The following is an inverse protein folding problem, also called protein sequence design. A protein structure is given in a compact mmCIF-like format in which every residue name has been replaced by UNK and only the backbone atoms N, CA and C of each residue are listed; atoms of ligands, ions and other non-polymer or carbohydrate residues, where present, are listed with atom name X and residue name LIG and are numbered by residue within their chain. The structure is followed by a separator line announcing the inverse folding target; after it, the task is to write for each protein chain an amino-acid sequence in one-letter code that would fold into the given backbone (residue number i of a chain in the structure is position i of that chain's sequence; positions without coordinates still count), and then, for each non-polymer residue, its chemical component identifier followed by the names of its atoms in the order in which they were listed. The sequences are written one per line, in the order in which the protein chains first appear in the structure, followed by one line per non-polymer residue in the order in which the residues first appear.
data_IF_518262655370
#
_entry.id   IF_518262655370
#
_cell.length_a   1.000
_cell.length_b   1.000
_cell.length_c   1.000
_cell.angle_alpha   90.00
_cell.angle_beta   90.00
_cell.angle_gamma   90.00
#
_symmetry.space_group_name_H-M   'P 1'
#
loop_
_entity.id
_entity.type
_entity.pdbx_description
1 polymer ?
#
# COMPACT_ATOMS: atom_id res chain seq x y z
N UNK A 1 -0.86 -6.65 17.73
CA UNK A 1 -1.73 -5.18 17.02
C UNK A 1 -1.95 -4.47 18.07
N UNK A 2 -1.99 -3.42 17.57
CA UNK A 2 -2.14 -2.22 18.62
C UNK A 2 -2.84 -0.81 17.48
N UNK A 3 -3.94 -0.43 18.08
CA UNK A 3 -4.78 0.62 16.98
C UNK A 3 -4.30 1.91 17.65
N UNK A 4 -3.17 2.89 16.93
CA UNK A 4 -3.34 4.21 17.43
C UNK A 4 -4.23 5.49 16.37
N UNK A 5 -4.64 6.38 17.02
CA UNK A 5 -5.12 7.37 16.49
C UNK A 5 -4.34 8.88 16.48
N UNK A 6 -4.32 9.36 15.42
CA UNK A 6 -3.43 10.63 14.90
C UNK A 6 -4.43 11.26 14.74
N UNK A 7 -4.82 12.78 15.22
CA UNK A 7 -5.31 14.02 14.71
C UNK A 7 -6.88 13.47 14.81
N UNK A 8 -7.30 13.70 13.60
CA UNK A 8 -9.17 13.57 13.77
C UNK A 8 -9.28 12.59 12.35
N UNK A 9 -9.37 11.17 12.34
CA UNK A 9 -9.84 10.30 11.28
C UNK A 9 -11.07 10.83 10.89
N UNK A 10 -10.88 10.48 9.17
CA UNK A 10 -12.11 10.66 8.67
C UNK A 10 -12.64 9.48 8.65
N UNK A 11 -14.20 9.51 9.06
CA UNK A 11 -15.06 8.50 9.26
C UNK A 11 -15.20 7.57 7.60
N UNK A 12 -14.72 6.51 7.56
CA UNK A 12 -15.54 5.69 6.64
C UNK A 12 -16.26 4.56 7.11
N UNK A 13 -17.04 5.00 5.92
CA UNK A 13 -18.54 3.48 6.08
C UNK A 13 -18.08 2.88 4.69
N UNK A 14 -17.96 1.40 4.84
CA UNK A 14 -17.63 0.47 4.08
C UNK A 14 -18.57 -0.08 3.58
N UNK A 15 -18.35 0.11 1.98
CA UNK A 15 -19.32 -0.37 1.23
C UNK A 15 -20.05 -2.12 1.32
N UNK A 16 -19.13 -2.68 1.93
CA UNK A 16 -18.88 -4.20 2.44
C UNK A 16 -18.34 -4.68 3.98
N UNK A 17 -20.04 -4.77 4.45
CA UNK A 17 -19.05 -5.49 6.26
C UNK A 17 -18.85 -7.16 6.26
N UNK A 18 -17.36 -7.14 6.95
CA UNK A 18 -17.16 -8.23 6.93
C UNK A 18 -18.02 -8.66 8.61
N UNK A 19 -19.19 -9.47 8.91
CA UNK A 19 -19.35 -9.98 9.92
C UNK A 19 -18.37 -10.94 10.67
N UNK A 20 -17.90 -10.85 11.63
CA UNK A 20 -17.20 -11.88 12.70
C UNK A 20 -15.82 -11.17 12.91
N UNK A 21 -15.46 -10.28 12.38
CA UNK A 21 -14.48 -9.55 12.33
C UNK A 21 -14.07 -9.04 14.09
N UNK A 22 -12.83 -9.50 14.66
CA UNK A 22 -12.46 -9.31 16.21
C UNK A 22 -11.24 -8.78 15.92
N UNK A 23 -11.11 -7.41 15.68
CA UNK A 23 -9.66 -7.43 16.60
C UNK A 23 -9.05 -7.24 18.11
N UNK A 24 -8.44 -8.43 18.67
CA UNK A 24 -7.75 -7.83 19.84
C UNK A 24 -6.45 -7.51 19.77
N UNK A 25 -6.63 -6.13 21.11
CA UNK A 25 -5.31 -5.28 21.03
C UNK A 25 -4.57 -5.87 22.08
N UNK A 26 -3.41 -5.66 21.87
CA UNK A 26 -1.94 -6.61 22.32
C UNK A 26 -1.24 -5.57 22.74
N UNK A 27 -0.37 -5.85 23.53
CA UNK A 27 0.76 -4.83 23.75
C UNK A 27 1.84 -4.96 22.57
N UNK A 28 2.47 -3.86 22.70
CA UNK A 28 3.49 -4.25 21.10
C UNK A 28 4.65 -3.54 21.94
N UNK A 29 6.17 -3.58 20.85
CA UNK A 29 7.06 -3.41 21.74
C UNK A 29 7.50 -2.32 20.62
N UNK A 30 7.21 -2.20 19.67
CA UNK A 30 7.88 -0.89 18.67
C UNK A 30 7.40 0.36 19.05
N UNK A 31 8.27 1.23 19.12
CA UNK A 31 8.66 1.94 19.98
C UNK A 31 7.81 3.53 19.76
N UNK A 32 6.79 3.39 19.68
CA UNK A 32 5.27 4.05 19.74
C UNK A 32 5.23 6.00 20.19
N UNK A 33 5.86 5.73 21.26
CA UNK A 33 6.36 7.18 22.02
C UNK A 33 7.23 7.74 20.81
N UNK A 34 8.31 7.06 19.51
CA UNK A 34 9.10 7.77 18.82
C UNK A 34 8.43 8.37 17.29
N UNK A 35 7.11 7.57 17.48
CA UNK A 35 6.19 8.40 15.93
C UNK A 35 6.17 9.89 16.40
N UNK A 36 6.31 10.40 15.29
CA UNK A 36 5.55 11.85 15.24
C UNK A 36 4.67 11.98 14.30
N UNK A 37 3.68 12.93 14.16
CA UNK A 37 2.76 13.53 13.70
C UNK A 37 2.53 14.80 13.50
N UNK A 38 2.52 15.66 12.84
CA UNK A 38 2.16 16.77 12.31
C UNK A 38 0.72 16.71 11.35
N UNK A 39 0.23 18.41 11.69
CA UNK A 39 -1.07 18.24 10.37
C UNK A 39 -0.69 19.59 9.79
N UNK A 40 -0.67 19.68 8.50
CA UNK A 40 -0.07 21.17 7.83
C UNK A 40 -1.72 21.24 7.08
N UNK A 41 -1.84 22.59 6.22
CA UNK A 41 -2.40 23.02 5.44
C UNK A 41 -2.59 22.15 4.11
N UNK A 42 -1.77 21.20 3.94
CA UNK A 42 -1.75 19.98 2.53
C UNK A 42 -2.36 18.53 3.38
N UNK A 43 -2.03 18.17 4.64
CA UNK A 43 -2.98 17.17 5.11
C UNK A 43 -2.23 16.76 6.06
N UNK A 44 -2.17 15.67 6.95
CA UNK A 44 -1.16 15.37 7.54
C UNK A 44 -0.24 14.39 7.54
N UNK A 45 1.14 13.98 8.03
CA UNK A 45 2.06 13.07 8.06
C UNK A 45 2.44 12.92 9.55
N UNK A 46 3.10 11.97 9.20
CA UNK A 46 3.54 10.99 10.07
C UNK A 46 4.82 10.27 9.74
N UNK A 47 5.65 10.18 11.32
CA UNK A 47 7.37 9.70 10.76
C UNK A 47 7.52 8.75 11.65
N UNK A 48 8.17 7.43 11.57
CA UNK A 48 8.44 6.26 12.14
C UNK A 48 9.63 6.07 12.40
N UNK A 49 10.17 5.84 13.26
CA UNK A 49 11.66 4.77 13.46
C UNK A 49 12.22 4.17 12.79
N UNK A 50 13.14 3.85 11.86
CA UNK A 50 13.48 3.11 11.09
C UNK A 50 15.15 2.31 11.29
N UNK A 51 15.32 0.92 11.43
CA UNK A 51 16.45 0.64 11.98
C UNK A 51 17.24 0.23 10.50
N UNK A 52 18.58 0.40 11.04
CA UNK A 52 19.73 -0.14 10.26
C UNK A 52 19.66 -1.44 9.84
N UNK A 53 19.98 -1.37 8.33
CA UNK A 53 19.74 -2.67 8.03
C UNK A 53 18.11 -3.43 7.38
N UNK A 54 17.25 -2.28 7.99
CA UNK A 54 15.80 -2.74 7.82
C UNK A 54 15.47 -2.61 6.48
N UNK A 55 14.26 -3.49 5.91
CA UNK A 55 13.91 -3.86 4.61
C UNK A 55 12.47 -3.57 4.81
N UNK A 56 11.72 -3.10 3.44
CA UNK A 56 10.29 -2.90 3.63
C UNK A 56 9.62 -3.26 2.39
N UNK A 57 8.69 -3.70 2.57
CA UNK A 57 7.70 -4.68 1.72
C UNK A 57 6.35 -4.30 1.67
N UNK A 58 5.29 -4.56 0.76
CA UNK A 58 3.93 -4.17 0.46
C UNK A 58 3.38 -3.51 -0.24
N UNK A 59 2.41 -2.82 0.01
CA UNK A 59 1.77 -1.44 -0.66
C UNK A 59 0.91 -2.24 -2.11
N UNK A 60 0.34 -3.65 -0.85
CA UNK A 60 -0.70 -4.05 -1.84
C UNK A 60 0.34 -4.93 -3.79
N UNK A 61 -0.92 -4.66 -4.41
CA UNK A 61 -0.17 -5.36 -5.89
C UNK A 61 0.63 -4.16 -6.55
N UNK A 62 1.98 -4.68 -6.44
CA UNK A 62 3.58 -4.00 -7.36
C UNK A 62 4.00 -4.79 -8.13
N UNK A 63 3.61 -4.17 -9.31
CA UNK A 63 4.28 -4.79 -10.60
C UNK A 63 5.98 -4.86 -10.87
N UNK A 64 6.77 -3.78 -10.29
CA UNK A 64 8.13 -3.64 -10.70
C UNK A 64 9.36 -4.12 -9.63
N UNK A 65 8.62 -3.73 -8.38
CA UNK A 65 9.73 -3.24 -7.30
C UNK A 65 9.36 -4.01 -5.93
N UNK A 66 9.61 -5.14 -5.86
CA UNK A 66 9.28 -5.98 -4.46
C UNK A 66 9.80 -5.49 -3.25
N UNK A 67 11.20 -4.53 -2.96
CA UNK A 67 11.93 -3.96 -2.32
C UNK A 67 11.72 -2.70 -2.02
N UNK A 68 10.72 -2.17 -0.92
CA UNK A 68 10.39 -0.46 -1.23
C UNK A 68 11.78 -0.09 -0.64
N UNK A 69 12.64 -0.52 0.13
CA UNK A 69 13.49 0.30 1.30
C UNK A 69 14.33 1.34 0.40
N UNK A 70 14.56 2.17 1.35
CA UNK A 70 15.30 3.70 0.29
C UNK A 70 14.15 4.27 -0.92
N UNK A 71 12.93 3.94 -1.15
CA UNK A 71 12.09 4.49 -2.14
C UNK A 71 10.50 5.59 -1.55
N UNK A 72 10.48 6.55 -2.87
CA UNK A 72 8.97 6.84 -2.60
C UNK A 72 8.21 6.33 -3.32
N UNK A 73 7.04 5.97 -2.53
CA UNK A 73 5.84 4.77 -3.37
C UNK A 73 4.47 5.62 -2.70
N UNK A 74 3.45 5.59 -4.11
CA UNK A 74 2.51 6.62 -3.46
C UNK A 74 1.00 5.58 -3.97
N UNK A 75 0.31 5.13 -2.76
CA UNK A 75 -0.81 4.08 -3.50
C UNK A 75 -2.26 4.81 -3.60
N UNK A 76 -1.28 4.83 -4.71
CA UNK A 76 -2.75 5.35 -5.65
C UNK A 76 -3.60 4.50 -6.36
N UNK A 77 -4.67 4.23 -6.79
CA UNK A 77 -4.97 3.39 -7.48
C UNK A 77 -4.93 4.01 -9.50
N UNK A 78 -4.43 2.82 -10.62
CA UNK A 78 -4.03 3.43 -11.23
C UNK A 78 -4.00 2.43 -12.27
N UNK A 79 -5.26 2.48 -13.35
CA UNK A 79 -5.47 0.88 -13.98
C UNK A 79 -3.89 0.56 -14.67
N UNK A 80 -3.31 0.99 -15.30
CA UNK A 80 -2.04 1.37 -16.35
C UNK A 80 -0.95 1.95 -16.10
N UNK A 81 -0.60 1.26 -14.53
CA UNK A 81 0.78 2.45 -14.07
C UNK A 81 2.15 1.52 -15.13
N UNK A 82 2.94 2.70 -15.45
CA UNK A 82 4.12 2.51 -16.01
C UNK A 82 5.50 2.60 -15.52
N UNK A 83 5.30 3.33 -14.52
CA UNK A 83 6.33 3.58 -13.38
C UNK A 83 6.33 2.71 -12.44
N UNK A 84 7.51 2.70 -11.75
CA UNK A 84 7.82 2.23 -10.19
C UNK A 84 7.33 3.41 -9.13
N UNK A 85 6.39 3.70 -9.23
CA UNK A 85 5.89 4.57 -7.99
C UNK A 85 5.11 4.32 -6.49
N UNK A 86 4.55 3.24 -6.92
CA UNK A 86 3.57 2.74 -6.25
C UNK A 86 2.24 2.75 -6.81
N UNK A 87 1.67 3.39 -7.96
CA UNK A 87 0.32 3.48 -8.67
C UNK A 87 0.29 2.06 -9.23
N UNK A 88 -1.04 1.48 -8.54
CA UNK A 88 -1.10 0.31 -8.71
C UNK A 88 -2.66 -0.15 -8.65
N UNK A 89 -3.15 -1.21 -9.69
CA UNK A 89 -4.60 -1.78 -9.60
C UNK A 89 -5.20 -2.08 -8.35
N UNK A 90 -4.57 -2.40 -7.45
CA UNK A 90 -4.35 -3.10 -6.26
C UNK A 90 -4.19 -2.18 -5.22
N UNK A 91 -3.63 -0.95 -4.79
CA UNK A 91 -2.86 -0.70 -3.78
C UNK A 91 -3.41 -1.00 -2.66
N UNK A 92 -2.57 -1.03 -1.35
CA UNK A 92 -2.86 -1.08 0.19
C UNK A 92 -2.40 -0.58 0.65
N UNK A 93 -2.77 0.57 1.71
CA UNK A 93 -1.92 0.98 2.77
C UNK A 93 -1.39 0.41 3.72
N UNK A 94 -0.87 -1.04 3.36
CA UNK A 94 0.17 -1.18 4.14
C UNK A 94 1.70 -2.33 3.96
N UNK A 95 2.77 -2.26 5.08
CA UNK A 95 4.06 -2.47 4.60
C UNK A 95 4.11 -3.35 5.82
N UNK A 96 5.13 -4.32 5.22
CA UNK A 96 6.02 -5.06 6.39
C UNK A 96 7.08 -4.60 6.33
N UNK A 97 8.03 -4.90 7.57
CA UNK A 97 9.43 -4.96 8.04
C UNK A 97 10.12 -6.29 8.13
N UNK A 98 11.27 -6.25 7.89
CA UNK A 98 11.86 -7.15 8.47
C UNK A 98 12.55 -6.85 9.97
N UNK A 99 12.39 -5.92 10.57
CA UNK A 99 12.47 -5.83 11.78
C UNK A 99 11.11 -6.20 13.18
N UNK A 100 10.56 -6.88 12.47
CA UNK A 100 9.42 -8.00 13.18
C UNK A 100 7.97 -6.76 12.95
N UNK A 101 7.62 -5.74 12.50
CA UNK A 101 6.04 -5.22 12.41
C UNK A 101 6.04 -4.77 10.83
N UNK A 102 4.71 -4.80 11.08
CA UNK A 102 3.65 -4.03 10.13
C UNK A 102 2.88 -3.09 10.42
N UNK A 103 2.51 -1.66 9.45
CA UNK A 103 1.48 -0.21 9.67
C UNK A 103 0.64 -1.10 8.29
N UNK A 104 -0.48 -0.63 8.95
CA UNK A 104 -1.39 -0.09 8.20
C UNK A 104 -2.37 0.99 8.32
N UNK A 105 -2.93 1.59 7.28
CA UNK A 105 -3.23 3.16 7.46
C UNK A 105 -4.80 2.80 7.46
N UNK A 106 -5.38 2.96 8.12
CA UNK A 106 -6.92 2.99 7.80
C UNK A 106 -7.38 4.33 7.20
N UNK A 107 -7.34 4.11 6.20
CA UNK A 107 -7.88 5.56 5.50
C UNK A 107 -8.09 5.33 4.04
N UNK A 108 -9.23 5.70 3.05
CA UNK A 108 -9.79 5.49 1.47
C UNK A 108 -8.53 6.53 0.91
N UNK A 109 -7.91 7.66 1.47
CA UNK A 109 -7.33 8.86 0.78
C UNK A 109 -5.83 7.90 0.38
N UNK A 110 -5.30 8.49 -0.60
CA UNK A 110 -3.98 7.90 -1.25
C UNK A 110 -2.60 8.14 -0.49
N UNK A 111 -1.62 7.39 0.28
CA UNK A 111 -0.39 7.96 0.85
C UNK A 111 0.78 7.87 -0.22
N UNK A 112 1.24 9.13 0.51
CA UNK A 112 2.78 9.24 0.08
C UNK A 112 3.71 8.59 0.74
N UNK A 113 4.59 8.09 0.91
CA UNK A 113 5.90 7.01 1.19
C UNK A 113 7.01 7.33 1.40
N UNK A 114 7.68 7.56 2.11
CA UNK A 114 9.34 7.60 1.60
C UNK A 114 9.92 6.88 2.78
N UNK A 115 10.51 5.58 1.96
CA UNK A 115 11.11 4.23 3.11
C UNK A 115 12.38 4.69 3.70
N UNK A 116 12.73 6.01 4.12
CA UNK A 116 14.37 5.76 4.67
C UNK A 116 15.41 6.35 3.47
N UNK A 117 14.66 7.12 2.75
CA UNK A 117 15.45 7.52 1.60
C UNK A 117 16.95 8.70 2.57
N UNK A 118 17.59 8.79 2.11
CA UNK A 118 18.93 9.84 2.49
C UNK A 118 18.10 10.70 2.11
N UNK A 119 17.97 12.00 3.15
CA UNK A 119 17.57 13.29 2.86
C UNK A 119 19.02 13.79 2.27
N UNK A 120 19.33 13.75 1.14
CA UNK A 120 20.43 14.82 0.70
C UNK A 120 19.44 16.27 1.33
N UNK A 121 21.07 16.72 2.35
CA UNK A 121 20.37 18.12 2.96
C UNK A 121 19.98 19.08 2.30
N UNK A 122 18.71 19.10 1.94
CA UNK A 122 17.74 20.66 1.54
C UNK A 122 16.94 20.59 3.09
N UNK A 123 17.82 22.11 3.35
CA UNK A 123 17.30 23.24 4.01
C UNK A 123 15.76 22.84 4.04
N UNK A 124 14.76 22.66 4.75
CA UNK A 124 13.08 22.67 4.30
C UNK A 124 13.42 24.18 4.57
N UNK A 125 12.57 24.38 3.47
CA UNK A 125 11.86 25.82 2.98
C UNK A 125 11.19 26.65 3.68
N UNK A 126 10.41 26.11 4.85
CA UNK A 126 9.76 26.43 5.77
C UNK A 126 10.33 26.82 7.24
N UNK A 127 11.21 26.89 7.46
CA UNK A 127 12.05 27.80 8.83
C UNK A 127 12.59 28.92 8.24
N UNK A 128 11.92 30.06 8.60
CA UNK A 128 12.16 31.83 8.49
C UNK A 128 13.58 32.45 7.32
N UNK A 129 13.65 32.72 6.01
CA UNK A 129 14.64 33.25 6.08
C UNK A 129 15.44 33.79 6.50
N UNK A 130 16.92 32.71 6.19
CA UNK A 130 17.88 33.30 6.43
C UNK A 130 18.98 33.10 4.99
N UNK A 131 19.39 33.72 3.93
CA UNK A 131 20.35 33.33 2.95
C UNK A 131 21.99 32.77 3.29
N UNK A 132 21.56 31.81 3.91
CA UNK A 132 23.13 31.26 3.98
C UNK A 132 24.02 30.54 2.69
N UNK A 133 24.33 31.57 2.21
CA UNK A 133 25.14 30.67 1.10
C UNK A 133 25.96 29.60 1.02
N UNK A 134 25.51 28.44 0.78
CA UNK A 134 25.97 26.99 1.33
C UNK A 134 27.60 26.96 0.19
N UNK A 135 29.01 26.37 0.29
CA UNK A 135 30.07 26.44 -0.09
C UNK A 135 29.29 25.01 -0.41
N UNK A 136 30.38 24.54 -1.98
CA UNK A 136 30.33 23.65 -2.24
C UNK A 136 30.34 22.23 -1.48
N UNK A 137 31.64 22.70 -0.30
CA UNK A 137 31.89 21.71 0.43
C UNK A 137 30.79 21.28 1.92
N UNK A 138 30.42 22.36 2.08
CA UNK A 138 29.39 22.61 2.94
C UNK A 138 28.05 21.53 2.29
N UNK A 139 27.82 21.05 1.02
CA UNK A 139 27.02 20.31 0.73
C UNK A 139 27.34 18.44 0.47
N UNK A 140 28.96 19.12 0.23
CA UNK A 140 29.80 17.43 0.48
C UNK A 140 29.18 16.94 1.53
N UNK A 141 29.74 18.03 2.74
CA UNK A 141 30.00 17.31 4.35
C UNK A 141 28.60 17.22 4.98
N UNK A 142 27.49 17.96 4.25
CA UNK A 142 25.70 17.16 4.62
C UNK A 142 25.61 16.05 5.10
N UNK A 143 26.15 15.25 3.62
CA UNK A 143 26.14 13.80 3.55
C UNK A 143 26.77 13.12 4.51
N UNK A 144 27.39 13.43 5.13
CA UNK A 144 27.92 12.73 6.57
C UNK A 144 26.58 12.72 7.37
N UNK A 145 26.26 14.13 7.95
CA UNK A 145 25.22 13.80 8.38
C UNK A 145 23.88 13.23 8.25
N UNK A 146 24.33 11.83 7.97
CA UNK A 146 23.02 10.88 8.56
C UNK A 146 22.43 11.33 9.49
N UNK A 147 21.09 12.10 9.68
CA UNK A 147 20.12 12.06 10.01
C UNK A 147 19.38 11.00 10.51
N UNK A 148 18.85 10.61 11.71
CA UNK A 148 17.84 9.38 11.92
C UNK A 148 17.10 8.84 10.16
N UNK A 149 17.44 7.49 10.30
CA UNK A 149 16.41 6.98 9.04
C UNK A 149 15.58 7.12 9.61
N UNK A 150 14.14 7.57 8.63
CA UNK A 150 12.61 7.48 9.26
C UNK A 150 11.82 6.90 8.02
N UNK A 151 10.80 6.29 8.33
CA UNK A 151 9.76 5.90 7.30
C UNK A 151 9.03 7.47 6.97
N UNK A 152 8.29 8.03 6.30
CA UNK A 152 7.74 9.16 6.32
C UNK A 152 6.18 8.88 5.78
N UNK A 153 4.83 8.76 6.28
CA UNK A 153 3.71 8.88 5.21
C UNK A 153 3.12 9.98 5.02
N UNK A 154 2.75 11.00 4.27
CA UNK A 154 1.72 11.90 3.98
C UNK A 154 0.65 10.99 3.31
N UNK A 155 -0.34 12.01 4.35
CA UNK A 155 -2.40 11.51 3.84
C UNK A 155 -2.80 13.13 2.89
N UNK A 156 -2.68 13.29 1.94
CA UNK A 156 -2.80 14.56 1.27
C UNK A 156 -4.51 14.76 1.63
N UNK A 157 -4.53 16.39 2.36
CA UNK A 157 -6.54 16.54 2.30
C UNK A 157 -6.52 15.92 3.90
N UNK A 158 -6.08 15.05 4.19
CA UNK A 158 -6.20 14.43 5.69
C UNK A 158 -5.96 15.43 6.81
N UNK A 159 -6.83 15.23 7.99
CA UNK A 159 -6.82 16.06 9.38
C UNK A 159 -6.37 14.98 10.20
N UNK A 160 -5.94 13.37 10.27
CA UNK A 160 -5.65 12.77 10.70
C UNK A 160 -5.92 11.28 10.28
N UNK A 161 -5.61 9.99 11.12
CA UNK A 161 -5.85 8.49 10.81
C UNK A 161 -5.12 8.01 11.18
N UNK A 162 -6.24 7.06 11.56
CA UNK A 162 -6.22 5.37 12.19
C UNK A 162 -4.81 5.03 11.64
N UNK A 163 -4.39 4.37 12.45
CA UNK A 163 -2.96 3.29 11.87
C UNK A 163 -3.26 1.70 13.04
N UNK A 164 -2.79 1.04 12.49
CA UNK A 164 -2.71 -0.36 13.24
C UNK A 164 -1.26 -0.89 12.90
N UNK A 165 -0.56 -1.13 14.59
CA UNK A 165 0.68 -1.71 14.49
C UNK A 165 0.37 -2.99 14.87
N UNK A 166 1.71 -4.08 13.54
CA UNK A 166 1.33 -5.27 13.91
C UNK A 166 2.37 -6.43 13.80
N UNK A 167 2.64 -6.76 15.45
CA UNK A 167 4.22 -7.32 15.27
C UNK A 167 3.60 -8.91 15.48
N UNK A 168 4.81 -9.78 15.00
CA UNK A 168 4.44 -11.15 14.61
C UNK A 168 6.41 -11.81 14.60
N UNK A 169 6.61 -12.98 14.80
CA UNK A 169 8.07 -13.58 14.83
C UNK A 169 8.06 -13.46 13.40
N UNK A 170 7.48 -13.70 12.63
CA UNK A 170 7.83 -13.73 10.99
C UNK A 170 6.94 -12.89 10.00
N UNK A 171 7.50 -12.29 9.35
CA UNK A 171 6.74 -11.76 7.94
C UNK A 171 5.46 -12.37 8.01
N UNK A 172 5.15 -13.21 7.75
CA UNK A 172 3.91 -14.20 7.64
C UNK A 172 2.84 -13.71 8.10
N UNK A 173 3.33 -13.81 10.06
CA UNK A 173 2.37 -13.50 10.99
C UNK A 173 1.82 -12.27 10.87
N UNK A 174 2.77 -11.44 10.55
CA UNK A 174 2.11 -10.11 10.39
C UNK A 174 1.21 -10.15 9.35
N UNK A 175 1.38 -10.69 8.52
CA UNK A 175 0.76 -10.25 7.26
C UNK A 175 -1.06 -11.52 7.32
N UNK A 176 -0.69 -12.43 8.34
CA UNK A 176 -1.89 -13.34 8.79
C UNK A 176 -2.58 -12.41 9.66
N UNK A 177 -2.54 -11.80 10.30
CA UNK A 177 -2.85 -10.82 11.31
C UNK A 177 -3.64 -9.78 10.76
N UNK A 178 -2.70 -8.99 9.59
CA UNK A 178 -3.22 -8.23 8.87
C UNK A 178 -4.19 -8.27 7.75
N UNK A 179 -4.15 -10.15 7.10
CA UNK A 179 -5.35 -10.56 6.57
C UNK A 179 -6.93 -10.73 7.31
N UNK A 180 -6.73 -11.01 8.62
CA UNK A 180 -7.22 -10.97 9.47
C UNK A 180 -8.43 -9.73 9.66
N UNK A 181 -7.53 -8.72 9.77
CA UNK A 181 -8.17 -7.15 10.06
C UNK A 181 -8.73 -6.53 9.21
N UNK A 182 -8.01 -7.35 7.63
CA UNK A 182 -9.18 -6.71 6.36
C UNK A 182 -9.83 -7.69 6.08
N UNK A 183 -10.95 -8.16 7.23
CA UNK A 183 -11.93 -9.19 6.90
C UNK A 183 -11.59 -10.86 6.79
N UNK A 184 -10.64 -11.35 6.56
CA UNK A 184 -10.06 -12.58 6.65
C UNK A 184 -9.87 -13.22 4.90
N UNK A 185 -9.50 -14.23 4.68
CA UNK A 185 -10.04 -14.83 3.29
C UNK A 185 -11.40 -14.93 2.81
N UNK A 186 -11.66 -15.40 1.60
CA UNK A 186 -12.95 -15.62 0.97
C UNK A 186 -12.37 -17.35 0.70
N UNK A 187 -13.30 -18.45 0.96
CA UNK A 187 -13.70 -19.57 0.04
C UNK A 187 -13.83 -19.41 -1.42
N UNK A 188 -13.06 -19.70 -1.97
CA UNK A 188 -12.45 -19.42 -3.34
C UNK A 188 -13.52 -20.83 -3.89
N UNK A 189 -14.62 -20.56 -4.72
CA UNK A 189 -15.47 -21.68 -5.62
C UNK A 189 -14.45 -22.55 -6.35
N UNK A 190 -14.91 -23.42 -6.43
CA UNK A 190 -14.12 -25.03 -7.47
C UNK A 190 -13.83 -23.94 -8.75
N UNK A 191 -14.99 -23.32 -9.53
CA UNK A 191 -14.75 -22.92 -10.84
C UNK A 191 -14.00 -21.61 -10.73
N UNK A 192 -13.27 -20.26 -9.95
CA UNK A 192 -13.18 -20.04 -9.54
C UNK A 192 -11.55 -19.93 -9.58
N UNK A 193 -10.93 -21.73 -9.20
CA UNK A 193 -9.79 -21.92 -9.49
C UNK A 193 -9.44 -22.56 -10.65
N UNK A 194 -10.10 -23.03 -11.56
CA UNK A 194 -9.84 -22.75 -13.10
C UNK A 194 -9.45 -21.91 -13.72
N UNK A 195 -8.75 -22.58 -14.99
CA UNK A 195 -8.29 -21.41 -16.20
C UNK A 195 -9.26 -20.72 -16.54
N UNK A 196 -8.78 -19.42 -16.52
CA UNK A 196 -9.49 -18.32 -17.23
C UNK A 196 -9.33 -18.11 -18.47
N UNK A 197 -10.48 -17.99 -19.45
CA UNK A 197 -10.12 -18.45 -21.46
C UNK A 197 -10.89 -16.53 -21.15
N UNK A 198 -9.70 -15.93 -21.70
CA UNK A 198 -10.23 -14.46 -22.44
C UNK A 198 -10.44 -14.12 -23.83
N UNK A 199 -12.01 -14.02 -23.78
CA UNK A 199 -12.70 -13.99 -25.05
C UNK A 199 -12.21 -13.18 -26.18
N UNK A 200 -11.86 -12.83 -27.64
CA UNK A 200 -11.08 -11.86 -28.45
C UNK A 200 -12.26 -10.62 -28.12
N UNK A 201 -11.63 -9.34 -28.45
CA UNK A 201 -12.83 -8.41 -28.04
C UNK A 201 -13.66 -8.54 -29.46
N UNK A 202 -13.30 -8.94 -30.55
CA UNK A 202 -14.39 -9.13 -31.67
C UNK A 202 -15.10 -9.65 -31.96
N UNK A 203 -14.93 -10.87 -31.07
CA UNK A 203 -16.21 -11.88 -31.15
C UNK A 203 -17.75 -11.68 -30.44
N UNK A 204 -18.74 -11.88 -31.49
CA UNK A 204 -20.19 -12.11 -31.61
C UNK A 204 -20.79 -12.62 -30.06
N UNK A 205 -21.55 -12.62 -29.46
CA UNK A 205 -22.01 -13.35 -28.58
C UNK A 205 -22.37 -14.94 -28.82
N UNK A 206 -22.84 -14.92 -30.45
CA UNK A 206 -22.79 -16.90 -30.99
C UNK A 206 -21.05 -17.17 -30.84
N UNK A 207 -20.09 -16.43 -31.21
CA UNK A 207 -19.07 -17.21 -31.46
C UNK A 207 -18.22 -17.38 -29.87
N UNK A 208 -18.58 -16.58 -28.58
CA UNK A 208 -18.72 -16.70 -27.70
C UNK A 208 -19.32 -18.25 -26.91
N UNK A 209 -20.62 -17.74 -27.53
CA UNK A 209 -21.18 -19.31 -27.00
C UNK A 209 -20.79 -20.92 -27.55
N UNK A 210 -20.34 -20.78 -28.70
CA UNK A 210 -19.59 -21.50 -29.83
C UNK A 210 -18.49 -22.07 -28.80
N UNK A 211 -17.36 -21.08 -28.46
CA UNK A 211 -16.45 -21.00 -27.59
C UNK A 211 -16.73 -21.81 -26.35
N UNK A 212 -17.97 -21.51 -25.67
CA UNK A 212 -17.64 -22.69 -24.54
C UNK A 212 -18.39 -23.78 -24.69
N UNK A 213 -18.89 -23.91 -25.50
CA UNK A 213 -19.78 -25.37 -25.92
C UNK A 213 -18.34 -26.13 -26.27
N UNK A 214 -17.76 -25.66 -27.31
CA UNK A 214 -16.16 -26.51 -27.65
C UNK A 214 -15.21 -26.60 -26.58
N UNK A 215 -15.28 -25.96 -25.78
CA UNK A 215 -14.27 -25.73 -24.51
C UNK A 215 -14.94 -27.06 -23.82
N UNK A 216 -15.96 -27.16 -22.97
CA UNK A 216 -16.75 -28.09 -22.75
C UNK A 216 -17.22 -29.68 -23.32
N UNK A 217 -16.95 -29.84 -24.67
CA UNK A 217 -17.29 -30.92 -25.25
C UNK A 217 -16.00 -31.69 -25.82
N UNK A 218 -14.78 -30.50 -25.69
CA UNK A 218 -13.52 -31.00 -25.32
C UNK A 218 -12.72 -31.55 -24.09
N UNK A 219 -13.73 -30.95 -23.10
CA UNK A 219 -13.26 -31.51 -21.29
C UNK A 219 -12.28 -30.73 -21.23
N UNK A 220 -12.02 -29.08 -21.48
CA UNK A 220 -11.07 -28.47 -21.17
C UNK A 220 -11.39 -28.05 -20.01
N UNK A 221 -10.91 -27.55 -18.97
CA UNK A 221 -11.31 -27.12 -17.54
C UNK A 221 -10.84 -26.04 -17.29
N UNK A 222 -11.82 -24.87 -18.56
CA UNK A 222 -12.28 -23.09 -17.99
C UNK A 222 -13.74 -23.13 -17.60
N UNK A 223 -13.35 -23.09 -16.01
CA UNK A 223 -14.30 -22.76 -15.42
C UNK A 223 -14.73 -20.99 -16.16
N UNK A 224 -14.25 -19.88 -16.05
CA UNK A 224 -14.81 -18.56 -16.52
C UNK A 224 -14.23 -18.22 -18.05
N UNK A 225 -15.20 -17.62 -18.42
CA UNK A 225 -14.60 -16.72 -20.01
C UNK A 225 -15.46 -15.02 -19.59
N UNK A 226 -13.86 -14.88 -20.19
CA UNK A 226 -13.91 -13.29 -20.04
C UNK A 226 -14.13 -12.62 -20.86
N UNK A 227 -14.85 -11.71 -21.00
CA UNK A 227 -15.21 -10.78 -21.92
C UNK A 227 -14.20 -9.30 -22.40
N UNK A 228 -13.48 -9.15 -23.25
CA UNK A 228 -12.37 -8.22 -22.97
C UNK A 228 -13.85 -6.78 -23.37
N UNK A 229 -12.93 -5.29 -23.15
CA UNK A 229 -13.57 -4.28 -23.48
C UNK A 229 -14.05 -4.12 -24.73
N UNK A 230 -14.91 -3.87 -25.48
CA UNK A 230 -15.85 -3.43 -26.39
C UNK A 230 -16.84 -4.68 -26.65
N UNK A 231 -16.89 -5.92 -25.54
CA UNK A 231 -18.24 -6.29 -25.39
C UNK A 231 -20.07 -5.96 -25.63
N UNK A 232 -19.87 -4.20 -25.18
CA UNK A 232 -20.34 -3.57 -24.87
C UNK A 232 -21.19 -2.64 -26.75
N UNK A 233 -21.83 -2.83 -27.05
CA UNK A 233 -22.76 -2.12 -28.01
C UNK A 233 -22.54 -0.58 -28.45
N UNK A 234 -22.46 0.06 -26.74
CA UNK A 234 -22.74 1.36 -26.86
C UNK A 234 -21.58 1.29 -25.55
N UNK A 235 -20.65 2.08 -25.39
CA UNK A 235 -19.83 2.58 -24.14
C UNK A 235 -20.64 3.85 -23.51
#
# INVERSE_FOLDING_TARGET
MKKLTFGTPEALVPSVFCDGFQYTERPIHYAVDRIRFKTTARGCRLEFPMQPGEQIFGLGLQLKIFNLTHRQMVTRVNSDPISATGDSHAPVPFFVSTAGYGIYFDTARYVEFDFGRPRAGRPSQYEGEREIAVSTETLYAQRELAGEVTIAANIPAARGVDIYIIEGETITDIVSQYNMLSGGGCSVPEWGLTPFYRCCSRYSQEQILETAKYLREHDMPVGILGLEPGWQTRA
#
